data_IF_394621925735
#
_entry.id   IF_394621925735
#
_cell.length_a   1.000
_cell.length_b   1.000
_cell.length_c   1.000
_cell.angle_alpha   90.00
_cell.angle_beta   90.00
_cell.angle_gamma   90.00
#
_symmetry.space_group_name_H-M   'P 1'
#
loop_
_entity.id
_entity.type
_entity.pdbx_description
1 polymer ?
#
# COMPACT_ATOMS: atom_id res chain seq x y z
N UNK A 1 -10.67 -1.78 9.23
CA UNK A 1 -9.60 -0.29 8.39
C UNK A 1 -9.28 -0.64 7.61
N UNK A 2 -9.57 -1.46 6.65
CA UNK A 2 -8.92 -1.46 5.01
C UNK A 2 -10.23 -0.62 4.50
N UNK A 3 -11.73 -0.54 4.52
CA UNK A 3 -12.83 0.00 3.55
C UNK A 3 -12.74 1.52 3.90
N UNK A 4 -12.23 2.14 5.77
CA UNK A 4 -11.95 3.30 5.68
C UNK A 4 -10.27 3.87 5.11
N UNK A 5 -9.32 3.06 4.92
CA UNK A 5 -8.52 3.27 4.47
C UNK A 5 -9.07 3.87 2.60
N UNK A 6 -9.40 2.69 2.24
CA UNK A 6 -9.85 3.18 0.94
C UNK A 6 -10.79 3.93 0.39
N UNK A 7 -11.84 4.56 1.66
CA UNK A 7 -12.86 6.02 1.18
C UNK A 7 -12.03 7.09 2.06
N UNK A 8 -10.85 7.12 2.55
CA UNK A 8 -10.09 8.35 2.85
C UNK A 8 -9.06 8.86 1.62
N UNK A 9 -8.61 10.05 2.07
CA UNK A 9 -7.96 10.65 0.69
C UNK A 9 -6.37 9.97 1.10
N UNK A 10 -5.44 9.64 0.48
CA UNK A 10 -4.06 9.39 0.12
C UNK A 10 -3.20 10.44 0.38
N UNK A 11 -2.09 10.28 1.12
CA UNK A 11 -0.67 11.33 1.27
C UNK A 11 0.10 10.59 0.70
N UNK A 12 1.06 11.29 -0.13
CA UNK A 12 1.94 10.58 -0.78
C UNK A 12 2.97 11.84 -1.08
N UNK A 13 4.70 11.53 -0.97
CA UNK A 13 5.13 12.59 -1.32
C UNK A 13 6.04 12.44 -2.62
N UNK A 14 6.04 13.70 -3.36
CA UNK A 14 6.59 13.74 -4.87
C UNK A 14 6.98 15.16 -5.17
N UNK A 15 8.48 15.05 -5.25
CA UNK A 15 9.07 16.26 -5.76
C UNK A 15 9.34 17.59 -4.98
N UNK A 16 9.43 17.24 -3.98
CA UNK A 16 9.37 17.82 -2.70
C UNK A 16 8.18 18.46 -1.83
N UNK A 17 6.86 17.99 -2.62
CA UNK A 17 5.99 18.45 -1.71
C UNK A 17 5.14 17.36 -1.54
N UNK A 18 4.01 17.52 -0.53
CA UNK A 18 2.69 16.44 0.27
C UNK A 18 1.92 16.60 -0.78
N UNK A 19 1.13 15.60 -1.99
CA UNK A 19 -0.10 15.43 -2.76
C UNK A 19 -1.13 14.24 -2.00
N UNK A 20 -1.99 15.03 -2.11
CA UNK A 20 -3.03 13.94 -1.50
C UNK A 20 -4.21 14.00 -2.50
N UNK A 21 -4.70 12.81 -2.63
CA UNK A 21 -5.43 12.34 -3.80
C UNK A 21 -6.64 11.46 -3.11
N UNK A 22 -7.75 11.37 -3.98
CA UNK A 22 -8.53 10.55 -3.80
C UNK A 22 -8.10 8.99 -3.79
N UNK A 23 -8.77 8.35 -2.34
CA UNK A 23 -8.57 6.79 -2.37
C UNK A 23 -9.49 5.95 -3.22
N UNK A 24 -9.18 4.66 -2.93
CA UNK A 24 -9.72 3.80 -4.29
C UNK A 24 -9.33 4.24 -5.65
N UNK A 25 -8.56 5.40 -5.78
CA UNK A 25 -8.04 5.76 -7.53
C UNK A 25 -6.57 5.32 -7.68
N UNK A 26 -6.22 5.58 -8.56
CA UNK A 26 -4.88 5.10 -9.05
C UNK A 26 -4.76 3.80 -8.99
N UNK A 27 -5.59 2.61 -9.68
CA UNK A 27 -5.31 1.44 -9.93
C UNK A 27 -4.08 1.07 -10.90
N UNK A 28 -3.41 0.38 -10.11
CA UNK A 28 -1.98 -0.32 -10.41
C UNK A 28 -1.87 -1.71 -9.99
N UNK A 29 -1.65 -3.13 -10.91
CA UNK A 29 -1.70 -4.51 -11.09
C UNK A 29 -0.51 -4.37 -10.27
N UNK A 30 -0.36 -5.26 -9.38
CA UNK A 30 1.11 -5.18 -8.05
C UNK A 30 1.25 -6.82 -8.29
N UNK A 31 2.48 -7.68 -8.39
CA UNK A 31 2.51 -8.73 -7.98
C UNK A 31 3.24 -9.08 -6.79
N UNK A 32 2.30 -9.96 -5.99
CA UNK A 32 3.24 -10.03 -4.58
C UNK A 32 3.77 -11.84 -4.43
N UNK A 33 4.54 -12.19 -3.30
CA UNK A 33 4.71 -13.31 -4.08
C UNK A 33 3.76 -14.43 -3.84
N UNK A 34 4.04 -15.74 -4.03
CA UNK A 34 2.83 -16.71 -4.12
C UNK A 34 2.50 -17.03 -2.15
N UNK A 35 1.49 -17.21 -2.06
CA UNK A 35 0.35 -17.75 -2.86
C UNK A 35 -0.54 -16.75 -3.25
N UNK A 36 0.00 -15.04 -2.76
CA UNK A 36 -1.24 -14.30 -2.81
C UNK A 36 -1.29 -13.69 -4.56
N UNK A 37 0.15 -13.77 -5.23
CA UNK A 37 -0.09 -13.58 -6.60
C UNK A 37 -0.69 -12.02 -7.23
N UNK A 38 -0.91 -11.57 -8.35
CA UNK A 38 -1.41 -10.49 -8.61
C UNK A 38 -2.66 -9.94 -8.19
N UNK A 39 -2.71 -7.97 -7.95
CA UNK A 39 -3.65 -8.18 -7.24
C UNK A 39 -3.89 -6.50 -7.74
N UNK A 40 -5.59 -6.13 -8.20
CA UNK A 40 -5.39 -4.58 -8.63
C UNK A 40 -5.03 -3.77 -6.72
N UNK A 41 -3.99 -2.42 -6.98
CA UNK A 41 -3.52 -1.92 -5.85
C UNK A 41 -4.06 -0.46 -6.10
N UNK A 42 -5.02 0.18 -4.84
CA UNK A 42 -5.42 1.19 -5.23
C UNK A 42 -4.51 2.31 -4.07
N UNK A 43 -5.53 3.67 -5.00
CA UNK A 43 -3.99 4.68 -3.39
C UNK A 43 -5.62 4.35 -1.98
N UNK A 44 -4.97 4.58 -1.00
CA UNK A 44 -5.75 4.79 0.03
C UNK A 44 -5.04 5.32 1.21
N UNK A 45 -6.01 5.64 2.38
CA UNK A 45 -4.91 6.50 3.50
C UNK A 45 -4.40 5.70 4.55
N UNK A 46 -2.99 5.69 3.99
CA UNK A 46 -1.78 4.82 4.53
C UNK A 46 -0.67 5.73 5.41
N UNK A 47 -0.34 5.18 6.02
CA UNK A 47 0.92 6.24 7.15
C UNK A 47 1.92 6.16 6.31
N UNK A 48 2.50 5.24 4.93
CA UNK A 48 4.00 5.34 4.73
C UNK A 48 4.71 6.21 4.37
N UNK A 49 4.29 6.78 3.73
CA UNK A 49 4.47 8.47 3.55
C UNK A 49 4.85 9.25 4.22
N UNK A 50 4.29 9.47 5.24
CA UNK A 50 5.07 10.50 6.38
C UNK A 50 5.75 9.23 7.64
N UNK A 51 5.99 8.11 7.66
CA UNK A 51 6.49 7.53 7.86
C UNK A 51 7.91 7.11 7.64
N UNK A 52 8.29 6.94 6.36
CA UNK A 52 9.40 6.55 5.33
C UNK A 52 10.23 7.87 5.21
N UNK A 53 9.38 9.32 4.55
CA UNK A 53 9.82 10.41 4.81
C UNK A 53 11.38 11.17 5.49
N UNK A 54 11.06 10.82 6.77
CA UNK A 54 11.78 11.10 7.54
C UNK A 54 13.24 10.31 7.27
N UNK A 55 13.11 8.98 7.09
CA UNK A 55 13.99 7.77 7.50
C UNK A 55 14.77 8.24 5.72
N UNK A 56 13.88 8.70 4.72
CA UNK A 56 14.66 8.70 3.80
C UNK A 56 14.68 10.36 2.81
N UNK A 57 15.44 10.77 3.60
CA UNK A 57 15.16 12.46 3.01
C UNK A 57 15.32 12.60 1.58
N UNK A 58 16.30 11.66 0.86
CA UNK A 58 16.64 12.24 -0.23
C UNK A 58 16.17 11.23 -1.58
N UNK A 59 14.63 11.12 -0.63
CA UNK A 59 13.36 9.96 -2.01
C UNK A 59 13.08 11.21 -2.46
N UNK A 60 12.65 11.31 -4.21
CA UNK A 60 12.00 12.06 -4.66
C UNK A 60 10.51 11.55 -4.47
N UNK A 61 10.22 10.44 -4.10
CA UNK A 61 8.86 10.13 -4.29
C UNK A 61 8.53 8.77 -3.51
N UNK A 62 7.86 9.41 -2.37
CA UNK A 62 7.19 7.99 -1.77
C UNK A 62 5.78 7.71 -1.75
N UNK A 63 5.47 6.96 -1.99
CA UNK A 63 3.24 6.38 -2.16
C UNK A 63 3.36 5.03 -1.62
N UNK A 64 2.12 4.68 -0.98
CA UNK A 64 1.73 3.02 -0.75
C UNK A 64 -0.30 3.29 -1.52
N UNK A 65 0.07 2.00 -1.68
CA UNK A 65 -0.70 1.40 -2.39
C UNK A 65 -1.51 0.02 -1.15
N UNK A 66 -3.14 0.07 -1.36
CA UNK A 66 -3.45 -1.22 -1.00
C UNK A 66 -4.38 -2.09 -1.95
N UNK A 67 -4.35 -3.35 -1.99
CA UNK A 67 -4.61 -4.24 -2.63
C UNK A 67 -5.82 -4.30 -2.18
N UNK A 68 -6.87 -4.25 -3.20
CA UNK A 68 -8.80 -4.50 -3.05
C UNK A 68 -9.43 -4.95 -4.50
N UNK A 69 -10.45 -5.94 -4.40
CA UNK A 69 -11.23 -5.75 -5.45
C UNK A 69 -11.99 -4.64 -5.71
N UNK A 70 -12.86 -4.93 -7.14
CA UNK A 70 -13.96 -3.81 -7.53
C UNK A 70 -14.97 -4.04 -6.16
N UNK A 71 -15.70 -4.77 -5.93
CA UNK A 71 -16.68 -5.14 -4.50
C UNK A 71 -16.01 -4.29 -3.54
N UNK A 72 -14.98 -4.18 -3.14
CA UNK A 72 -14.22 -3.73 -1.66
C UNK A 72 -14.24 -2.09 -2.16
N UNK A 73 -13.74 -1.74 -3.29
CA UNK A 73 -13.68 -0.42 -3.91
C UNK A 73 -15.15 0.26 -3.68
N UNK A 74 -15.99 -0.25 -4.30
CA UNK A 74 -17.43 0.11 -4.60
C UNK A 74 -18.09 0.56 -3.09
N UNK A 75 -17.93 -0.71 -2.13
CA UNK A 75 -18.54 -0.60 -0.89
C UNK A 75 -17.72 -0.08 0.62
N UNK A 76 -16.23 1.01 -0.20
CA UNK A 76 -15.96 1.34 0.79
C UNK A 76 -16.35 2.37 1.43
N UNK A 77 -17.57 3.07 0.93
CA UNK A 77 -18.13 3.77 1.51
C UNK A 77 -19.20 3.84 2.18
N UNK A 78 -19.76 2.44 2.65
CA UNK A 78 -20.75 1.98 2.98
C UNK A 78 -20.51 1.44 4.38
N UNK A 79 -21.12 1.66 5.46
CA UNK A 79 -21.26 0.98 6.81
C UNK A 79 -20.93 -0.27 6.87
N UNK A 80 -20.10 -1.02 7.73
CA UNK A 80 -19.85 -2.57 7.28
C UNK A 80 -20.82 -3.21 8.37
N UNK A 81 -21.41 -3.97 7.47
CA UNK A 81 -22.63 -4.84 8.11
C UNK A 81 -21.97 -6.43 8.97
N UNK A 82 -20.74 -6.44 8.70
CA UNK A 82 -20.38 -7.34 9.40
C UNK A 82 -18.98 -7.41 9.96
N UNK A 83 -18.31 -7.83 11.05
CA UNK A 83 -16.96 -7.22 11.32
C UNK A 83 -16.18 -8.16 10.47
N UNK A 84 -14.79 -7.43 10.18
CA UNK A 84 -13.88 -8.04 9.61
C UNK A 84 -13.08 -9.44 10.12
N UNK A 85 -12.98 -10.45 9.97
CA UNK A 85 -12.51 -11.70 10.62
C UNK A 85 -10.87 -11.00 11.32
N UNK A 86 -10.93 -11.40 12.93
CA UNK A 86 -9.95 -10.68 13.95
C UNK A 86 -8.29 -11.65 13.29
N UNK A 87 -8.13 -12.47 12.49
CA UNK A 87 -6.80 -12.86 12.30
C UNK A 87 -6.54 -12.12 11.14
N UNK A 88 -6.74 -12.08 10.52
CA UNK A 88 -7.20 -11.40 8.80
C UNK A 88 -7.29 -12.76 8.02
N UNK A 89 -6.96 -13.02 6.62
CA UNK A 89 -6.22 -14.00 5.51
C UNK A 89 -4.72 -13.86 5.32
N UNK A 90 -4.33 -15.16 4.73
CA UNK A 90 -2.58 -14.40 4.20
C UNK A 90 -2.89 -13.41 3.35
N UNK A 91 -1.83 -11.96 4.15
CA UNK A 91 -1.76 -11.17 3.48
C UNK A 91 -0.40 -10.74 2.84
N UNK A 92 0.39 -10.43 2.23
CA UNK A 92 1.44 -9.50 2.02
C UNK A 92 1.64 -8.67 1.29
N UNK A 93 3.19 -7.95 1.92
CA UNK A 93 3.24 -7.11 1.55
C UNK A 93 4.46 -6.54 0.29
N UNK A 94 4.87 -5.72 -0.33
CA UNK A 94 6.04 -5.83 -1.21
C UNK A 94 5.98 -4.08 -1.48
N UNK A 95 7.57 -3.94 -1.53
CA UNK A 95 8.23 -2.20 -1.44
C UNK A 95 9.14 -2.60 -2.45
N UNK A 96 8.63 -1.65 -3.78
CA UNK A 96 9.82 -1.17 -4.72
C UNK A 96 10.53 0.64 -4.20
N UNK A 97 11.95 -0.42 -4.88
CA UNK A 97 12.47 0.69 -4.69
C UNK A 97 13.23 1.26 -6.10
N UNK A 98 13.01 2.41 -6.26
CA UNK A 98 13.45 2.87 -8.11
C UNK A 98 14.60 3.76 -7.84
N UNK A 99 15.94 4.21 -8.76
CA UNK A 99 16.55 5.12 -8.21
C UNK A 99 17.84 4.81 -9.70
N UNK A 100 18.59 5.45 -9.66
CA UNK A 100 19.79 5.11 -10.47
C UNK A 100 21.23 4.67 -9.47
N UNK A 101 21.71 4.14 -10.04
CA UNK A 101 23.19 3.15 -9.35
C UNK A 101 24.48 3.15 -10.19
N UNK A 102 25.30 3.83 -10.43
CA UNK A 102 26.23 3.57 -11.47
C UNK A 102 25.96 4.20 -12.93
N UNK A 103 25.61 4.93 -12.70
CA UNK A 103 24.53 5.64 -13.84
C UNK A 103 23.66 4.84 -14.80
N UNK A 104 23.21 3.78 -14.09
CA UNK A 104 21.90 2.67 -14.68
C UNK A 104 20.62 3.00 -13.90
N UNK A 105 19.43 3.02 -14.70
CA UNK A 105 18.42 3.22 -13.50
C UNK A 105 17.95 1.59 -13.23
N UNK A 106 17.54 1.40 -12.09
CA UNK A 106 17.87 0.48 -11.04
C UNK A 106 16.44 0.08 -10.04
N UNK A 107 15.89 -1.25 -10.29
CA UNK A 107 14.89 -1.16 -9.57
C UNK A 107 14.52 -2.41 -8.32
N UNK A 108 14.52 -2.31 -7.35
CA UNK A 108 14.65 -3.50 -6.50
C UNK A 108 13.37 -3.90 -5.62
N UNK A 109 13.01 -4.84 -5.63
CA UNK A 109 11.70 -5.70 -5.17
C UNK A 109 11.47 -6.33 -3.75
N UNK A 110 11.72 -5.85 -2.80
CA UNK A 110 11.18 -6.72 -1.92
C UNK A 110 10.12 -7.07 -1.04
N UNK A 111 9.45 -8.42 -1.34
CA UNK A 111 8.00 -8.97 -0.53
C UNK A 111 8.21 -10.19 0.68
N UNK A 112 7.37 -10.04 1.15
CA UNK A 112 6.56 -10.42 2.65
C UNK A 112 5.27 -11.20 2.55
N UNK A 113 5.23 -12.23 3.16
CA UNK A 113 3.70 -13.02 3.19
C UNK A 113 3.66 -13.52 4.19
N UNK A 114 2.47 -12.87 5.27
CA UNK A 114 2.00 -14.18 6.43
C UNK A 114 0.74 -13.56 6.54
N UNK A 115 0.12 -14.19 7.47
CA UNK A 115 -1.09 -13.89 8.39
C UNK A 115 -0.70 -12.62 9.09
N UNK A 116 -1.64 -11.24 8.84
CA UNK A 116 -1.26 -10.30 9.59
C UNK A 116 -1.11 -10.11 11.26
N UNK A 117 -2.06 -11.09 11.46
CA UNK A 117 -2.47 -10.81 13.50
C UNK A 117 -0.35 -11.94 13.73
N UNK A 118 -0.45 -12.68 12.70
CA UNK A 118 1.59 -13.18 13.09
C UNK A 118 2.57 -12.31 12.42
N UNK A 119 2.40 -11.65 11.83
CA UNK A 119 3.35 -10.61 11.43
C UNK A 119 3.24 -9.37 11.80
N UNK A 120 1.74 -8.89 12.86
CA UNK A 120 1.94 -7.72 13.55
C UNK A 120 2.50 -8.00 15.03
N UNK A 121 2.42 -9.58 15.39
CA UNK A 121 3.18 -9.96 17.04
C UNK A 121 4.72 -9.77 16.95
N UNK A 122 5.35 -9.98 15.56
CA UNK A 122 6.89 -10.16 15.34
C UNK A 122 7.34 -8.43 15.54
N UNK A 123 7.10 -7.35 15.62
CA UNK A 123 7.38 -5.99 15.75
C UNK A 123 7.06 -5.36 17.36
#
# INVERSE_FOLDING_TARGET
>A
QHHRALAARAIDWRDGEWVRRRGGSGRELSVFPDPVGSLDCYRAALPDALLLRPAFPGADRIAARQAANRRQRLLALLPMLRRPHPEGRIGAIRVEVRGRRAGEVVCEVVGAIDRPAVAAGAV
#
